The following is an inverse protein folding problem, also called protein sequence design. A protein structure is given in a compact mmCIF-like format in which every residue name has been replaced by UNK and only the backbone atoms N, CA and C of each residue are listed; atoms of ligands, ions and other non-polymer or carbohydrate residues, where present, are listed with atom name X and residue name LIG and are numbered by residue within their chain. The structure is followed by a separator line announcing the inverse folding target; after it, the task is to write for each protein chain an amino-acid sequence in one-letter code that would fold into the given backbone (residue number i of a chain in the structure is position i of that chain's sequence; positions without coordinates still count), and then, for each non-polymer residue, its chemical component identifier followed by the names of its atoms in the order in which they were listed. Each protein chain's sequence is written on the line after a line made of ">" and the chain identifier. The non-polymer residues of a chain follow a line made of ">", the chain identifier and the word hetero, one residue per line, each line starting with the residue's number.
data_IF_269306065462
#
_entry.id   IF_269306065462
#
_cell.length_a   1.000
_cell.length_b   1.000
_cell.length_c   1.000
_cell.angle_alpha   90.00
_cell.angle_beta   90.00
_cell.angle_gamma   90.00
#
_symmetry.space_group_name_H-M   'P 1'
#
loop_
_entity.id
_entity.type
_entity.pdbx_description
1 polymer ?
#
# COMPACT_ATOMS: atom_id res chain seq x y z
N UNK A 1 32.57 -41.03 6.98
CA UNK A 1 32.82 -40.07 7.33
C UNK A 1 32.34 -38.96 6.04
N UNK A 2 31.44 -38.63 6.47
CA UNK A 2 30.94 -37.90 5.50
C UNK A 2 31.20 -36.19 5.42
N UNK A 3 32.19 -35.88 4.61
CA UNK A 3 31.91 -34.57 4.45
C UNK A 3 31.14 -33.34 4.00
N UNK A 4 30.71 -33.04 5.48
CA UNK A 4 29.77 -31.47 4.68
C UNK A 4 30.95 -30.46 3.50
N UNK A 5 30.63 -30.49 2.69
CA UNK A 5 30.85 -29.56 1.73
C UNK A 5 30.55 -28.13 2.05
N UNK A 6 30.82 -27.25 2.89
CA UNK A 6 30.80 -26.00 3.01
C UNK A 6 30.47 -25.27 2.09
N UNK A 7 28.78 -25.26 1.53
CA UNK A 7 28.79 -23.73 0.35
C UNK A 7 29.42 -22.74 0.36
N UNK A 8 29.92 -21.64 -0.55
CA UNK A 8 30.57 -20.78 -0.59
C UNK A 8 29.78 -19.85 -0.34
N UNK A 9 30.10 -19.29 0.60
CA UNK A 9 29.07 -17.74 1.26
C UNK A 9 28.92 -17.19 -0.12
N UNK A 10 27.35 -16.48 -0.06
CA UNK A 10 27.36 -15.33 -1.40
C UNK A 10 28.34 -14.46 -1.19
N UNK A 11 28.48 -14.15 -2.59
CA UNK A 11 29.45 -12.47 -2.34
C UNK A 11 28.78 -11.46 -1.58
N UNK A 12 29.64 -10.56 -1.24
CA UNK A 12 29.17 -9.17 -0.78
C UNK A 12 28.50 -8.66 -1.12
N UNK A 13 27.29 -8.26 -0.69
CA UNK A 13 26.20 -7.49 -1.68
C UNK A 13 26.70 -6.11 -1.58
N UNK A 14 26.77 -5.31 -2.77
CA UNK A 14 27.64 -3.89 -3.08
C UNK A 14 26.09 -3.05 -3.05
N UNK A 15 26.17 -2.55 -1.73
CA UNK A 15 25.37 -1.54 -1.49
C UNK A 15 25.53 -0.44 -1.99
N UNK A 16 26.47 0.03 -2.59
CA UNK A 16 26.57 1.43 -3.55
C UNK A 16 25.66 0.98 -5.15
N UNK A 17 26.46 -0.24 -5.77
CA UNK A 17 25.80 -0.21 -7.00
C UNK A 17 24.36 -0.50 -6.76
N UNK A 18 24.07 -1.30 -5.85
CA UNK A 18 22.59 -1.44 -5.37
C UNK A 18 21.60 -0.26 -5.75
N UNK A 19 21.84 1.18 -4.29
CA UNK A 19 21.32 2.05 -4.20
C UNK A 19 21.26 2.72 -5.51
N UNK A 20 22.47 2.89 -6.71
CA UNK A 20 22.45 3.59 -7.50
C UNK A 20 21.44 2.95 -8.75
N UNK A 21 21.39 1.68 -8.58
CA UNK A 21 20.76 0.92 -9.62
C UNK A 21 19.04 1.09 -9.15
N UNK A 22 18.80 1.36 -7.69
CA UNK A 22 17.67 1.39 -7.08
C UNK A 22 17.20 3.34 -7.96
N UNK A 23 17.85 3.99 -7.53
CA UNK A 23 17.81 5.43 -7.95
C UNK A 23 17.26 5.38 -9.33
N UNK A 24 18.39 4.64 -10.30
CA UNK A 24 18.28 4.78 -11.93
C UNK A 24 17.05 4.75 -12.14
N UNK A 25 16.10 3.42 -11.36
CA UNK A 25 15.13 2.33 -12.00
C UNK A 25 14.16 3.26 -11.75
N UNK A 26 13.96 3.96 -10.57
CA UNK A 26 12.84 4.57 -10.11
C UNK A 26 12.41 6.20 -10.24
N UNK A 27 13.86 7.14 -10.51
CA UNK A 27 14.10 7.98 -10.88
C UNK A 27 13.16 7.98 -12.41
N UNK A 28 13.72 7.11 -13.49
CA UNK A 28 12.78 7.24 -14.60
C UNK A 28 12.04 6.84 -14.48
N UNK A 29 10.98 6.98 -13.46
CA UNK A 29 9.36 6.69 -13.37
C UNK A 29 9.01 7.89 -12.22
N UNK A 30 9.32 8.53 -11.43
CA UNK A 30 8.88 9.47 -10.94
C UNK A 30 8.82 11.11 -11.61
N UNK A 31 7.48 11.75 -11.15
CA UNK A 31 7.48 13.15 -12.09
C UNK A 31 8.37 14.24 -10.94
N UNK A 32 8.57 15.13 -11.37
CA UNK A 32 9.74 16.09 -10.84
C UNK A 32 9.06 16.72 -9.86
N UNK A 33 7.90 16.51 -9.21
CA UNK A 33 7.30 16.74 -7.73
C UNK A 33 7.44 15.61 -6.88
N UNK A 34 7.92 14.60 -7.44
CA UNK A 34 7.69 13.01 -6.75
C UNK A 34 9.56 12.97 -6.43
N UNK A 35 10.33 13.18 -7.03
CA UNK A 35 11.48 13.23 -6.93
C UNK A 35 12.08 13.56 -5.50
N UNK A 36 11.31 14.69 -4.49
CA UNK A 36 11.75 14.27 -2.97
C UNK A 36 11.63 13.21 -2.31
N UNK A 37 10.71 12.21 -2.64
CA UNK A 37 10.64 10.81 -1.98
C UNK A 37 11.56 9.86 -2.79
N UNK A 38 12.47 10.09 -3.44
CA UNK A 38 13.29 9.54 -4.37
C UNK A 38 14.39 8.28 -3.52
N UNK A 39 15.33 8.77 -1.92
CA UNK A 39 15.81 8.29 -1.53
C UNK A 39 14.98 7.88 -0.72
N UNK A 40 14.11 8.06 0.29
CA UNK A 40 13.17 7.18 0.94
C UNK A 40 12.32 5.84 0.15
N UNK A 41 12.40 6.01 -0.82
CA UNK A 41 12.22 4.51 -2.06
C UNK A 41 13.11 4.30 -2.20
N UNK A 42 14.56 4.78 -2.04
CA UNK A 42 15.80 3.81 -2.50
C UNK A 42 15.88 3.08 -1.10
N UNK A 43 15.88 3.67 -0.17
CA UNK A 43 15.54 3.19 1.08
C UNK A 43 15.06 2.01 1.37
N UNK A 44 13.90 2.16 1.28
CA UNK A 44 12.53 1.02 1.50
C UNK A 44 12.92 0.03 0.26
N UNK A 45 13.47 0.23 -0.81
CA UNK A 45 14.05 -0.74 -1.66
C UNK A 45 15.40 -1.49 -1.18
N UNK A 46 16.25 -0.86 -0.65
CA UNK A 46 17.18 -1.25 -0.04
C UNK A 46 16.77 -2.47 1.59
N UNK A 47 15.83 -1.91 2.20
CA UNK A 47 15.43 -2.88 3.46
C UNK A 47 14.95 -3.80 2.97
N UNK A 48 14.15 -4.01 1.86
CA UNK A 48 13.25 -5.20 1.13
C UNK A 48 14.76 -6.01 0.26
N UNK A 49 15.37 -5.64 -0.15
CA UNK A 49 16.26 -6.11 -0.47
C UNK A 49 17.24 -6.69 0.63
N UNK A 50 17.95 -6.62 1.67
CA UNK A 50 18.34 -7.22 3.46
C UNK A 50 17.55 -7.71 3.59
N UNK A 51 15.99 -7.75 3.53
CA UNK A 51 14.48 -8.73 4.34
C UNK A 51 14.78 -9.91 3.28
N UNK A 52 15.21 -9.78 1.97
CA UNK A 52 15.16 -11.40 0.88
C UNK A 52 16.94 -12.12 1.52
N UNK A 53 17.68 -11.31 1.29
CA UNK A 53 18.85 -12.08 1.31
C UNK A 53 18.87 -12.87 2.37
N UNK A 54 18.56 -11.93 3.41
CA UNK A 54 17.90 -12.88 4.84
C UNK A 54 16.92 -14.23 5.27
N UNK A 55 16.19 -14.59 4.12
CA UNK A 55 15.65 -15.08 4.09
C UNK A 55 16.20 -16.58 3.06
N UNK A 56 16.48 -15.93 1.73
CA UNK A 56 16.59 -16.98 1.31
C UNK A 56 18.14 -16.38 0.34
N UNK A 57 18.45 -17.59 -0.63
CA UNK A 57 19.78 -17.53 -1.51
C UNK A 57 19.38 -16.84 -2.66
N UNK A 58 19.58 -15.93 -2.81
CA UNK A 58 19.68 -14.77 -3.94
C UNK A 58 20.53 -15.06 -5.19
N UNK A 59 20.14 -15.99 -6.48
CA UNK A 59 20.46 -15.95 -7.40
C UNK A 59 21.28 -15.04 -8.66
N UNK A 60 20.02 -13.70 -8.34
CA UNK A 60 20.37 -12.79 -9.49
C UNK A 60 19.85 -11.35 -8.46
N UNK A 61 21.17 -10.94 -8.39
CA UNK A 61 20.91 -9.67 -7.29
C UNK A 61 20.16 -8.57 -8.28
N UNK A 62 20.45 -8.69 -9.56
CA UNK A 62 19.88 -7.07 -10.47
C UNK A 62 18.27 -7.65 -10.95
N UNK A 63 17.72 -8.78 -11.44
CA UNK A 63 16.79 -9.47 -11.46
C UNK A 63 15.43 -8.83 -10.38
N UNK A 64 15.80 -9.25 -9.01
CA UNK A 64 15.56 -8.81 -7.98
C UNK A 64 15.38 -7.52 -7.77
N UNK A 65 16.50 -6.71 -7.43
CA UNK A 65 16.77 -5.04 -7.71
C UNK A 65 15.85 -4.62 -8.59
N UNK A 66 15.41 -5.25 -9.81
CA UNK A 66 14.31 -5.02 -10.79
C UNK A 66 12.90 -4.95 -10.36
N UNK A 67 12.90 -5.95 -10.25
CA UNK A 67 11.85 -6.65 -9.06
C UNK A 67 11.00 -5.41 -8.30
N UNK A 68 11.91 -4.94 -6.85
CA UNK A 68 11.52 -4.31 -5.76
C UNK A 68 11.41 -2.86 -6.49
N UNK A 69 12.39 -2.63 -7.31
CA UNK A 69 11.86 -1.14 -7.43
C UNK A 69 10.51 -0.90 -8.25
N UNK A 70 10.15 -1.46 -9.15
CA UNK A 70 9.37 -1.80 -9.65
C UNK A 70 7.89 -1.82 -8.62
N UNK A 71 7.98 -2.68 -7.24
CA UNK A 71 7.48 -2.91 -6.06
C UNK A 71 6.80 -1.58 -5.27
N UNK A 72 8.35 -0.95 -5.29
CA UNK A 72 8.20 0.26 -3.95
C UNK A 72 7.49 1.46 -4.77
N UNK A 73 7.71 1.37 -6.52
CA UNK A 73 7.10 2.76 -6.77
C UNK A 73 4.97 2.25 -7.33
N UNK A 74 5.49 0.80 -7.15
CA UNK A 74 3.57 -0.02 -7.33
C UNK A 74 3.35 0.95 -6.03
N UNK A 75 3.90 0.51 -5.01
CA UNK A 75 3.69 0.86 -3.75
C UNK A 75 3.17 2.51 -3.02
N UNK A 76 3.99 2.97 -3.39
CA UNK A 76 4.09 4.31 -3.85
C UNK A 76 2.94 4.83 -4.51
N UNK A 77 2.50 5.03 -5.53
CA UNK A 77 1.56 4.99 -6.10
C UNK A 77 0.04 4.95 -5.82
N UNK A 78 0.26 3.45 -5.17
CA UNK A 78 -1.08 3.01 -4.58
C UNK A 78 -1.14 3.80 -2.68
N UNK A 79 -0.04 4.25 -1.95
CA UNK A 79 -0.07 5.28 -1.31
C UNK A 79 -0.51 6.80 -1.63
N UNK A 80 0.03 7.17 -2.96
CA UNK A 80 -0.17 8.78 -2.97
C UNK A 80 -1.90 8.78 -3.32
N UNK A 81 -2.34 8.11 -5.07
CA UNK A 81 -3.55 7.87 -4.94
C UNK A 81 -4.49 7.34 -3.88
N UNK A 82 -4.48 7.24 -2.58
CA UNK A 82 -4.95 6.60 -1.78
C UNK A 82 -5.37 7.84 -0.67
N UNK A 83 -4.14 8.59 -0.69
CA UNK A 83 -4.15 9.93 0.24
C UNK A 83 -5.06 11.09 -0.64
N UNK A 84 -4.59 11.42 -1.82
CA UNK A 84 -5.26 11.89 -3.22
C UNK A 84 -6.67 11.66 -3.15
N UNK A 85 -7.36 10.79 -3.23
CA UNK A 85 -8.86 10.07 -3.36
C UNK A 85 -9.38 10.06 -1.76
N UNK A 86 -8.81 10.75 -0.46
CA UNK A 86 -9.35 11.29 0.97
C UNK A 86 -9.30 12.67 0.91
N UNK A 87 -8.16 13.43 0.56
CA UNK A 87 -8.05 14.92 0.33
C UNK A 87 -8.45 15.71 -0.35
N UNK A 88 -8.70 15.41 -2.13
CA UNK A 88 -8.84 16.24 -3.46
C UNK A 88 -10.59 15.65 -3.22
N UNK A 89 -10.85 16.69 -3.47
CA UNK A 89 -12.26 16.44 -4.44
C UNK A 89 -12.39 15.57 -5.66
N UNK A 90 -13.28 14.60 -6.25
CA UNK A 90 -13.05 13.86 -7.20
C UNK A 90 -14.00 14.57 -8.36
N UNK A 91 -12.92 15.00 -9.20
CA UNK A 91 -13.51 15.51 -10.71
C UNK A 91 -14.19 14.12 -11.19
N UNK A 92 -14.74 13.74 -12.20
CA UNK A 92 -15.37 12.65 -12.06
C UNK A 92 -14.78 12.03 -13.43
N UNK A 93 -13.20 11.77 -13.43
CA UNK A 93 -12.93 10.54 -14.80
C UNK A 93 -12.53 9.78 -14.18
N UNK A 94 -12.79 8.54 -15.06
CA UNK A 94 -12.61 7.08 -14.68
C UNK A 94 -11.10 6.75 -14.84
N UNK A 95 -10.68 6.47 -13.98
CA UNK A 95 -9.28 5.61 -13.93
C UNK A 95 -9.48 4.56 -13.15
N UNK A 96 -8.96 3.07 -13.62
CA UNK A 96 -8.99 1.90 -12.64
C UNK A 96 -7.47 1.64 -12.30
N UNK A 97 -7.20 0.61 -11.42
CA UNK A 97 -6.40 0.40 -10.02
C UNK A 97 -6.41 -1.01 -10.39
N UNK A 98 -5.57 -1.72 -10.55
CA UNK A 98 -5.10 -3.05 -10.09
C UNK A 98 -5.20 -3.70 -8.95
N UNK A 99 -5.08 -5.29 -8.51
CA UNK A 99 -5.79 -5.50 -7.34
C UNK A 99 -4.41 -6.44 -6.43
N UNK A 100 -4.35 -6.95 -5.26
CA UNK A 100 -3.73 -8.04 -5.20
C UNK A 100 -2.72 -7.38 -4.10
N UNK A 101 -3.14 -8.07 -2.72
CA UNK A 101 -1.64 -8.20 -1.58
C UNK A 101 -0.22 -7.52 -1.15
N UNK A 102 -0.27 -8.10 0.10
CA UNK A 102 0.40 -8.29 1.40
C UNK A 102 1.20 -7.85 2.18
N UNK A 103 1.71 -7.11 3.38
CA UNK A 103 0.41 -7.24 4.29
C UNK A 103 1.13 -7.17 6.02
N UNK A 104 1.58 -6.80 6.74
CA UNK A 104 2.28 -6.63 8.16
C UNK A 104 3.14 -6.18 8.65
N UNK A 105 3.03 -5.48 9.94
CA UNK A 105 4.29 -4.64 10.67
C UNK A 105 3.43 -3.96 11.95
N UNK A 106 4.32 -4.48 13.36
CA UNK A 106 3.08 -4.44 14.41
C UNK A 106 3.37 -2.91 15.04
N UNK A 107 2.95 -2.21 15.72
CA UNK A 107 2.93 -1.45 16.46
C UNK A 107 1.61 -0.25 16.46
N UNK A 108 0.71 -0.24 17.64
CA UNK A 108 -0.79 0.05 17.40
C UNK A 108 -1.01 0.57 15.99
N UNK A 109 -1.08 -1.21 15.38
CA UNK A 109 -1.37 -1.06 13.79
C UNK A 109 -0.23 -0.30 12.89
N UNK A 110 -0.30 -1.02 11.75
CA UNK A 110 -0.28 0.41 10.78
C UNK A 110 -1.27 1.45 10.54
N UNK A 111 -0.99 2.31 9.94
CA UNK A 111 -1.86 3.65 9.66
C UNK A 111 -3.14 3.21 9.09
N UNK A 112 -2.76 2.10 8.43
CA UNK A 112 -4.48 1.52 7.91
C UNK A 112 -5.33 0.63 8.64
N UNK A 113 -4.88 -0.07 9.57
CA UNK A 113 -5.35 -0.28 10.77
C UNK A 113 -6.55 0.71 11.77
N UNK A 114 -5.61 1.63 11.79
CA UNK A 114 -5.85 2.82 12.65
C UNK A 114 -7.28 3.02 11.78
N UNK A 115 -6.79 3.50 10.53
CA UNK A 115 -8.43 3.59 9.95
C UNK A 115 -9.34 2.97 10.02
N UNK A 116 -9.13 1.65 9.93
CA UNK A 116 -10.05 0.28 9.95
C UNK A 116 -11.00 0.73 11.14
N UNK A 117 -10.23 1.07 12.60
CA UNK A 117 -10.63 0.93 13.47
C UNK A 117 -11.69 2.20 13.67
N UNK A 118 -11.54 3.10 12.92
CA UNK A 118 -12.12 4.10 13.24
C UNK A 118 -13.29 4.32 12.47
N UNK A 119 -12.86 3.74 10.94
CA UNK A 119 -13.78 3.53 10.33
C UNK A 119 -14.96 2.53 10.53
N UNK A 120 -14.42 1.85 10.81
CA UNK A 120 -15.62 0.50 11.48
C UNK A 120 -16.49 1.31 12.41
N UNK A 121 -16.08 2.09 13.50
CA UNK A 121 -16.29 2.26 14.69
C UNK A 121 -17.49 3.07 14.23
N UNK A 122 -17.41 3.96 13.54
CA UNK A 122 -17.74 5.43 12.95
C UNK A 122 -19.56 4.40 12.53
N UNK A 123 -19.30 3.54 11.68
CA UNK A 123 -19.98 2.94 10.62
C UNK A 123 -21.09 2.46 11.63
N UNK A 124 -20.67 1.65 12.69
CA UNK A 124 -21.13 0.55 13.73
C UNK A 124 -22.12 2.10 15.17
N UNK A 125 -21.23 2.82 15.29
CA UNK A 125 -22.03 3.81 15.97
C UNK A 125 -23.13 4.80 15.34
N UNK A 126 -23.03 4.97 14.39
CA UNK A 126 -24.25 5.75 13.02
C UNK A 126 -25.34 4.47 12.67
N UNK A 127 -24.95 3.66 12.84
CA UNK A 127 -26.08 2.15 12.61
C UNK A 127 -25.89 1.74 11.06
N UNK A 128 -25.03 2.56 10.35
CA UNK A 128 -24.94 1.50 9.06
C UNK A 128 -24.45 0.49 8.55
N UNK A 129 -24.87 -0.59 8.83
CA UNK A 129 -24.43 -1.76 9.03
C UNK A 129 -24.10 -2.40 7.45
N UNK A 130 -24.54 -1.56 6.21
CA UNK A 130 -23.97 -2.20 5.09
C UNK A 130 -22.54 -1.21 4.96
N UNK A 131 -22.51 -0.07 5.88
CA UNK A 131 -21.40 0.62 4.90
C UNK A 131 -20.51 0.41 5.63
N UNK A 132 -20.45 -0.60 7.40
CA UNK A 132 -19.28 -1.47 7.91
C UNK A 132 -19.77 -2.79 7.25
N UNK A 133 -20.27 -3.39 6.50
CA UNK A 133 -19.82 -4.62 5.69
C UNK A 133 -19.15 -4.21 4.63
N UNK A 134 -19.15 -3.20 3.73
CA UNK A 134 -18.40 -2.51 2.51
C UNK A 134 -16.68 -2.18 3.24
N UNK A 135 -17.15 -1.52 3.99
CA UNK A 135 -15.72 -1.47 4.87
C UNK A 135 -14.50 -2.86 5.22
N UNK A 136 -15.64 -3.40 5.82
CA UNK A 136 -14.89 -4.70 6.51
C UNK A 136 -14.12 -5.48 5.08
N UNK A 137 -15.21 -5.73 3.66
CA UNK A 137 -14.85 -6.05 2.52
C UNK A 137 -13.33 -5.07 1.78
N UNK A 138 -13.52 -4.28 1.97
CA UNK A 138 -12.22 -3.22 1.44
C UNK A 138 -11.44 -2.98 2.67
N UNK A 139 -11.03 -3.61 3.60
CA UNK A 139 -9.92 -3.77 4.36
C UNK A 139 -9.58 -5.23 4.31
N UNK A 140 -10.46 -6.09 4.48
CA UNK A 140 -9.58 -7.09 3.99
C UNK A 140 -9.22 -7.54 2.62
N UNK A 141 -9.10 -6.65 1.97
CA UNK A 141 -8.91 -6.65 0.85
C UNK A 141 -9.83 -8.07 0.06
N UNK A 142 -11.28 -7.82 0.26
CA UNK A 142 -11.80 -8.90 -0.95
C UNK A 142 -12.44 -8.51 -2.28
N UNK A 143 -12.21 -9.52 -3.18
CA UNK A 143 -12.26 -9.14 -4.67
C UNK A 143 -13.95 -8.29 -4.93
N UNK A 144 -14.03 -7.21 -5.24
CA UNK A 144 -15.01 -6.28 -5.41
C UNK A 144 -16.54 -6.85 -6.62
N UNK A 145 -15.85 -7.48 -7.29
CA UNK A 145 -16.61 -8.95 -8.28
C UNK A 145 -17.41 -9.77 -7.64
N UNK A 146 -16.56 -10.68 -6.45
CA UNK A 146 -17.17 -11.81 -5.92
C UNK A 146 -17.94 -11.06 -4.52
N UNK A 147 -17.66 -10.19 -4.25
CA UNK A 147 -18.77 -9.24 -3.31
C UNK A 147 -20.08 -8.53 -3.82
N UNK A 148 -20.19 -8.26 -5.03
CA UNK A 148 -21.13 -7.53 -5.80
C UNK A 148 -22.02 -9.08 -5.94
N UNK A 149 -21.06 -10.23 -6.48
CA UNK A 149 -22.02 -11.68 -6.79
C UNK A 149 -22.80 -12.12 -5.35
N UNK A 150 -22.45 -11.72 -4.34
CA UNK A 150 -22.60 -12.14 -2.89
C UNK A 150 -23.83 -11.51 -2.74
N UNK A 151 -23.59 -10.30 -2.92
CA UNK A 151 -24.87 -8.81 -2.61
C UNK A 151 -25.93 -9.14 -3.59
N UNK A 152 -25.70 -9.78 -5.04
CA UNK A 152 -26.51 -9.97 -5.90
C UNK A 152 -26.51 -8.39 -6.91
N UNK A 153 -25.65 -8.14 -6.43
CA UNK A 153 -25.35 -6.46 -7.41
C UNK A 153 -24.84 -6.61 -8.38
N UNK A 154 -24.54 -5.52 -9.32
CA UNK A 154 -23.61 -5.07 -10.46
C UNK A 154 -22.46 -4.65 -9.51
N UNK A 155 -21.33 -4.72 -10.08
CA UNK A 155 -20.44 -4.21 -9.81
C UNK A 155 -19.80 -2.63 -9.26
N UNK A 156 -20.35 -2.13 -10.42
CA UNK A 156 -20.94 -0.71 -10.40
C UNK A 156 -21.38 -0.15 -9.42
N UNK A 157 -22.99 -0.93 -9.16
CA UNK A 157 -23.54 -0.73 -8.02
C UNK A 157 -22.83 -0.47 -7.24
N UNK A 158 -21.64 -1.33 -6.38
CA UNK A 158 -21.57 -2.05 -5.12
C UNK A 158 -20.01 -0.78 -4.83
N UNK A 159 -19.27 -0.42 -6.12
CA UNK A 159 -18.70 1.16 -6.25
C UNK A 159 -19.20 1.81 -5.98
N UNK A 160 -20.63 2.24 -6.43
CA UNK A 160 -21.34 3.85 -6.68
C UNK A 160 -22.19 3.97 -4.80
N UNK A 161 -22.15 2.25 -3.94
CA UNK A 161 -22.50 2.26 -2.37
C UNK A 161 -21.52 2.70 -1.63
N UNK A 162 -20.37 2.48 -2.06
CA UNK A 162 -19.28 2.58 -1.31
C UNK A 162 -18.36 4.07 -1.24
N UNK A 163 -18.74 4.45 -2.41
CA UNK A 163 -18.49 5.91 -2.85
C UNK A 163 -19.42 7.01 -1.37
N UNK A 164 -20.50 6.34 -1.44
CA UNK A 164 -21.50 6.97 -0.77
C UNK A 164 -21.10 6.95 0.87
N UNK A 165 -20.88 5.62 1.12
CA UNK A 165 -20.58 5.56 2.81
C UNK A 165 -19.44 6.04 2.70
N UNK A 166 -18.11 6.30 1.89
CA UNK A 166 -17.22 7.43 2.63
C UNK A 166 -17.16 8.62 2.91
N UNK A 167 -18.63 9.13 2.46
CA UNK A 167 -18.99 10.51 2.42
C UNK A 167 -18.84 11.05 3.61
N UNK A 168 -19.56 10.18 4.74
CA UNK A 168 -19.32 10.15 6.34
C UNK A 168 -17.89 10.58 6.87
N UNK A 169 -17.17 9.49 6.74
CA UNK A 169 -15.81 9.55 7.48
C UNK A 169 -15.31 10.89 6.93
N UNK A 170 -14.97 11.53 5.59
CA UNK A 170 -14.50 12.58 4.64
C UNK A 170 -15.06 13.71 5.59
N UNK A 171 -16.39 13.58 5.94
CA UNK A 171 -17.17 14.65 6.49
C UNK A 171 -16.08 14.80 7.80
N UNK A 172 -16.27 13.65 8.80
CA UNK A 172 -15.41 14.03 9.97
C UNK A 172 -13.98 14.45 10.24
N UNK A 173 -13.94 13.66 9.03
CA UNK A 173 -12.04 14.23 8.95
C UNK A 173 -12.04 15.27 8.07
N UNK A 174 -12.75 16.16 7.68
CA UNK A 174 -12.40 17.66 7.54
C UNK A 174 -13.35 18.55 8.58
N UNK A 175 -14.08 18.26 9.07
CA UNK A 175 -14.28 18.87 10.04
C UNK A 175 -13.58 19.02 11.63
N UNK A 176 -12.86 17.65 11.78
CA UNK A 176 -12.23 17.68 12.84
C UNK A 176 -10.51 17.86 12.50
N UNK A 177 -9.90 18.92 13.22
CA UNK A 177 -8.29 19.02 12.82
C UNK A 177 -7.61 18.04 13.99
N UNK A 178 -7.91 17.33 14.97
CA UNK A 178 -6.92 16.75 15.73
C UNK A 178 -6.96 15.54 15.42
N UNK A 179 -8.18 14.71 14.88
CA UNK A 179 -7.68 13.52 14.02
C UNK A 179 -6.83 13.95 12.34
N UNK A 180 -6.50 14.86 12.15
CA UNK A 180 -5.65 15.17 10.91
C UNK A 180 -3.82 14.79 11.65
N UNK A 181 -3.68 15.02 13.30
CA UNK A 181 -2.19 14.88 13.45
C UNK A 181 -2.65 13.21 13.86
N UNK A 182 -3.30 12.73 14.03
CA UNK A 182 -3.64 10.90 14.21
C UNK A 182 -2.81 10.13 12.87
N UNK A 183 -2.58 11.19 11.40
CA UNK A 183 -2.62 10.86 10.19
C UNK A 183 -1.07 11.13 9.86
N UNK A 184 -0.09 12.33 10.93
CA UNK A 184 0.83 12.41 10.44
C UNK A 184 1.62 13.28 9.42
N UNK A 185 0.57 14.78 9.38
CA UNK A 185 0.75 15.68 8.63
C UNK A 185 1.30 16.71 9.90
N UNK A 186 2.72 17.14 9.94
CA UNK A 186 3.10 18.41 10.74
C UNK A 186 3.40 19.41 9.94
#
# INVERSE_FOLDING_TARGET
>A
MSSLQSSPDPPPIDWEMVRESFRLRLSGRLDHAELTELDDLVQEGCVRLLRASRRERIEDIEALVTVLARRTFQDFLRRRYRHERLTNPLDDSHSEIPDAQKGGGAGFGDMVDRIEFIVLELFAREGRAECEHLARAWFRRRNWRQLATELGLSHASVRKRWSRCLELPRKIFRADPDLKHLFGEE
#
